data_IF_736003824653
#
_entry.id   IF_736003824653
#
_cell.length_a   1.000
_cell.length_b   1.000
_cell.length_c   1.000
_cell.angle_alpha   90.00
_cell.angle_beta   90.00
_cell.angle_gamma   90.00
#
_symmetry.space_group_name_H-M   'P 1'
#
loop_
_entity.id
_entity.type
_entity.pdbx_description
1 polymer ?
#
# COMPACT_ATOMS: atom_id res chain seq x y z
N UNK A 1 3.58 32.24 -9.39
CA UNK A 1 2.31 32.40 -8.29
C UNK A 1 0.82 32.62 -9.08
N UNK A 2 -0.01 32.00 -8.62
CA UNK A 2 -1.42 32.26 -9.31
C UNK A 2 -1.55 33.76 -9.10
N UNK A 3 -2.43 34.54 -10.50
CA UNK A 3 -2.82 35.72 -10.33
C UNK A 3 -3.43 36.27 -9.05
N UNK A 4 -4.58 34.79 -8.77
CA UNK A 4 -5.63 35.06 -7.52
C UNK A 4 -5.08 35.08 -6.03
N UNK A 5 -3.55 35.37 -6.17
CA UNK A 5 -3.19 35.54 -4.84
C UNK A 5 -2.17 36.97 -5.03
N UNK A 6 -2.93 38.08 -5.90
CA UNK A 6 -2.47 39.14 -5.57
C UNK A 6 -3.43 39.61 -4.76
N UNK A 7 -2.88 41.37 -4.19
CA UNK A 7 -3.46 41.70 -3.61
C UNK A 7 -4.98 42.66 -3.90
N UNK A 8 -5.39 42.60 -4.96
CA UNK A 8 -6.45 42.93 -5.46
C UNK A 8 -6.29 42.44 -6.83
N UNK A 9 -7.11 41.12 -6.78
CA UNK A 9 -7.20 39.88 -7.75
C UNK A 9 -8.25 40.53 -9.02
N UNK A 10 -8.31 40.48 -9.62
CA UNK A 10 -9.66 40.12 -10.51
C UNK A 10 -10.44 39.06 -10.22
N UNK A 11 -12.14 39.16 -10.05
CA UNK A 11 -13.07 37.98 -9.53
C UNK A 11 -13.06 36.72 -10.13
N UNK A 12 -12.89 36.41 -11.27
CA UNK A 12 -12.32 35.52 -12.02
C UNK A 12 -10.96 34.49 -11.66
N UNK A 13 -9.98 35.08 -11.69
CA UNK A 13 -8.72 34.82 -10.64
C UNK A 13 -8.67 34.48 -9.56
N UNK A 14 -9.45 35.25 -8.96
CA UNK A 14 -9.75 35.31 -6.98
C UNK A 14 -10.62 33.45 -7.06
N UNK A 15 -11.37 33.71 -7.78
CA UNK A 15 -12.85 32.62 -7.92
C UNK A 15 -11.53 30.86 -8.24
N UNK A 16 -11.06 31.36 -9.01
CA UNK A 16 -10.06 30.14 -9.62
C UNK A 16 -9.37 29.71 -8.46
N UNK A 17 -8.74 30.59 -8.00
CA UNK A 17 -7.36 30.19 -6.95
C UNK A 17 -8.22 29.27 -5.60
N UNK A 18 -9.80 29.77 -4.77
CA UNK A 18 -10.45 29.11 -4.25
C UNK A 18 -11.07 27.96 -4.90
N UNK A 19 -11.32 27.79 -5.84
CA UNK A 19 -11.38 26.41 -6.75
C UNK A 19 -10.58 25.48 -6.57
N UNK A 20 -9.20 25.79 -6.66
CA UNK A 20 -8.11 24.85 -6.53
C UNK A 20 -7.75 24.49 -4.85
N UNK A 21 -7.90 25.42 -3.83
CA UNK A 21 -7.38 25.50 -3.05
C UNK A 21 -9.16 24.07 -2.05
N UNK A 22 -10.08 24.29 -2.45
CA UNK A 22 -11.15 23.94 -2.27
C UNK A 22 -11.09 22.19 -2.66
N UNK A 23 -10.59 22.22 -4.02
CA UNK A 23 -9.88 20.85 -4.46
C UNK A 23 -9.29 19.83 -3.53
N UNK A 24 -8.15 21.12 -3.38
CA UNK A 24 -7.15 20.13 -2.25
C UNK A 24 -7.65 19.64 -1.22
N UNK A 25 -8.46 20.71 -0.28
CA UNK A 25 -9.32 20.60 1.37
C UNK A 25 -10.25 19.09 0.82
N UNK A 26 -10.74 19.60 -0.31
CA UNK A 26 -11.73 18.09 -0.84
C UNK A 26 -11.22 16.92 -0.60
N UNK A 27 -9.73 16.24 -1.02
CA UNK A 27 -8.80 15.67 -0.95
C UNK A 27 -8.28 15.15 0.38
N UNK A 28 -8.11 16.20 1.04
CA UNK A 28 -7.36 15.50 2.49
C UNK A 28 -9.33 15.44 3.52
N UNK A 29 -10.26 16.40 3.43
CA UNK A 29 -11.25 15.39 3.73
C UNK A 29 -11.89 14.02 3.37
N UNK A 30 -11.90 14.13 2.37
CA UNK A 30 -11.99 12.41 1.40
C UNK A 30 -11.17 11.42 1.90
N UNK A 31 -9.91 11.50 2.50
CA UNK A 31 -8.69 10.95 2.61
C UNK A 31 -8.93 10.66 4.33
N UNK A 32 -9.35 11.60 4.89
CA UNK A 32 -10.00 11.41 6.48
C UNK A 32 -11.03 10.72 6.32
N UNK A 33 -11.99 11.21 6.04
CA UNK A 33 -12.95 10.04 5.86
C UNK A 33 -12.67 8.64 5.42
N UNK A 34 -11.81 8.73 4.68
CA UNK A 34 -11.43 6.97 4.47
C UNK A 34 -11.18 6.06 5.80
N UNK A 35 -10.00 7.19 6.26
CA UNK A 35 -9.49 6.48 7.32
C UNK A 35 -10.55 6.30 8.52
N UNK A 36 -11.18 7.40 8.81
CA UNK A 36 -12.29 7.16 9.86
C UNK A 36 -13.36 6.18 9.58
N UNK A 37 -13.76 5.81 8.05
CA UNK A 37 -14.49 4.43 8.08
C UNK A 37 -13.84 3.51 8.74
N UNK A 38 -12.45 3.03 8.24
CA UNK A 38 -11.69 1.87 8.33
C UNK A 38 -11.06 1.36 9.86
N UNK A 39 -11.05 3.19 9.89
CA UNK A 39 -10.61 2.98 11.65
C UNK A 39 -11.67 2.71 12.68
N UNK A 40 -13.25 3.11 12.23
CA UNK A 40 -14.13 2.84 12.93
C UNK A 40 -14.48 1.62 13.53
N UNK A 41 -14.50 1.38 14.67
CA UNK A 41 -14.83 0.16 15.27
C UNK A 41 -16.59 0.05 15.22
N UNK A 42 -16.99 -1.14 14.70
CA UNK A 42 -18.26 -1.24 14.78
C UNK A 42 -18.59 -1.34 16.32
N UNK A 43 -20.17 -0.79 16.42
CA UNK A 43 -20.49 -1.05 17.70
C UNK A 43 -20.55 -1.98 18.68
N UNK A 44 -20.04 -2.35 20.05
CA UNK A 44 -20.11 -3.52 20.66
C UNK A 44 -21.36 -4.59 20.43
N UNK A 45 -22.48 -4.13 20.40
CA UNK A 45 -23.51 -4.68 20.04
C UNK A 45 -23.16 -5.59 18.81
N UNK A 46 -22.61 -5.42 17.56
CA UNK A 46 -22.53 -5.82 16.32
C UNK A 46 -20.91 -6.32 16.49
N UNK A 47 -20.45 -6.73 17.42
CA UNK A 47 -18.80 -7.64 17.56
C UNK A 47 -19.54 -8.75 17.40
N UNK A 48 -19.11 -9.42 16.50
CA UNK A 48 -19.45 -10.84 15.84
C UNK A 48 -18.95 -11.78 17.34
N UNK A 49 -20.32 -12.07 17.56
CA UNK A 49 -20.63 -13.71 18.47
C UNK A 49 -20.19 -14.99 18.34
N UNK A 50 -19.90 -15.80 18.75
CA UNK A 50 -19.32 -17.01 18.82
C UNK A 50 -19.96 -18.00 17.73
N UNK A 51 -21.23 -17.63 17.66
CA UNK A 51 -22.01 -17.71 16.48
C UNK A 51 -22.02 -17.82 15.19
N UNK A 52 -21.58 -16.19 15.17
CA UNK A 52 -21.46 -15.72 13.51
C UNK A 52 -19.92 -16.17 13.30
N UNK A 53 -18.89 -16.17 14.12
CA UNK A 53 -17.47 -16.92 13.87
C UNK A 53 -17.81 -18.41 13.47
N UNK A 54 -18.68 -18.91 14.02
CA UNK A 54 -18.51 -20.59 14.35
C UNK A 54 -19.52 -20.43 12.55
N UNK A 55 -20.78 -19.94 12.29
CA UNK A 55 -21.13 -19.39 10.64
C UNK A 55 -20.13 -19.18 9.76
N UNK A 56 -19.48 -18.22 10.19
CA UNK A 56 -18.52 -17.91 9.27
C UNK A 56 -17.49 -18.84 9.04
N UNK A 57 -17.08 -20.12 9.91
CA UNK A 57 -16.19 -21.02 9.38
C UNK A 57 -17.09 -22.04 8.62
N UNK A 58 -18.42 -22.55 9.04
CA UNK A 58 -18.98 -23.28 8.39
C UNK A 58 -19.41 -22.65 7.29
N UNK A 59 -19.18 -21.66 6.32
CA UNK A 59 -19.53 -21.19 5.07
C UNK A 59 -18.73 -22.03 3.97
N UNK A 60 -19.27 -23.06 3.43
CA UNK A 60 -19.03 -23.52 2.58
C UNK A 60 -18.23 -24.76 2.88
N UNK A 61 -18.48 -25.36 3.91
CA UNK A 61 -18.74 -27.34 4.61
C UNK A 61 -20.22 -27.16 4.48
N UNK A 62 -20.83 -27.20 4.42
CA UNK A 62 -22.72 -27.05 4.18
C UNK A 62 -22.88 -26.39 2.36
N UNK A 63 -22.36 -27.05 1.40
CA UNK A 63 -23.09 -26.52 0.34
C UNK A 63 -24.56 -26.64 0.26
N UNK A 64 -25.80 -25.44 0.37
CA UNK A 64 -26.83 -25.88 0.33
C UNK A 64 -27.46 -26.16 -0.90
N UNK A 65 -27.51 -27.82 -1.18
CA UNK A 65 -27.73 -28.64 -2.03
C UNK A 65 -29.22 -28.75 -1.69
N UNK A 66 -30.25 -27.94 -2.56
CA UNK A 66 -31.44 -27.95 -2.64
C UNK A 66 -31.67 -27.87 -3.87
N UNK A 67 -32.26 -29.16 -4.34
CA UNK A 67 -32.66 -30.27 -5.35
C UNK A 67 -31.37 -30.86 -6.33
N UNK A 68 -31.23 -32.20 -5.81
CA UNK A 68 -31.46 -33.21 -7.26
C UNK A 68 -31.65 -34.71 -6.61
N UNK A 69 -33.01 -35.27 -6.37
CA UNK A 69 -33.20 -36.66 -6.26
C UNK A 69 -32.44 -37.64 -7.29
N UNK A 70 -31.63 -38.31 -6.86
CA UNK A 70 -31.51 -39.66 -7.06
C UNK A 70 -29.75 -40.23 -7.17
N UNK A 71 -29.11 -41.09 -7.32
CA UNK A 71 -28.61 -41.91 -7.47
C UNK A 71 -28.10 -42.61 -6.41
N UNK A 72 -28.54 -44.19 -6.25
CA UNK A 72 -28.18 -45.22 -5.52
C UNK A 72 -26.22 -45.70 -6.30
N UNK A 73 -25.65 -45.98 -5.71
CA UNK A 73 -24.72 -47.34 -6.58
C UNK A 73 -24.01 -47.43 -5.54
N UNK A 74 -24.23 -48.19 -4.78
CA UNK A 74 -23.59 -50.00 -4.68
C UNK A 74 -22.52 -49.92 -3.83
N UNK A 75 -22.01 -50.56 -2.70
CA UNK A 75 -21.33 -50.85 -1.93
C UNK A 75 -20.58 -52.14 -2.89
N UNK A 76 -19.58 -52.23 -3.60
CA UNK A 76 -18.96 -53.29 -3.48
C UNK A 76 -17.34 -53.65 -2.66
N UNK A 77 -17.18 -54.35 -1.94
CA UNK A 77 -15.94 -54.95 -1.10
C UNK A 77 -15.33 -55.57 -2.14
N UNK A 78 -13.48 -55.14 -1.84
CA UNK A 78 -12.53 -55.63 -2.03
C UNK A 78 -11.06 -54.93 -2.01
N UNK A 79 -11.09 -55.73 -0.75
CA UNK A 79 -9.48 -55.43 -0.04
C UNK A 79 -8.52 -54.72 0.46
N UNK A 80 -8.52 -54.49 1.26
CA UNK A 80 -7.02 -53.86 2.46
C UNK A 80 -5.93 -54.46 1.48
N UNK A 81 -5.76 -53.59 0.57
CA UNK A 81 -4.17 -53.43 -0.29
C UNK A 81 -3.57 -53.07 1.23
N UNK A 82 -2.43 -53.73 1.72
CA UNK A 82 -1.65 -53.19 2.69
C UNK A 82 -0.28 -52.11 2.18
N UNK A 83 -0.46 -50.99 2.72
CA UNK A 83 0.08 -49.82 2.60
C UNK A 83 1.22 -50.02 2.53
N UNK A 84 2.46 -50.52 2.24
CA UNK A 84 3.73 -50.93 2.19
C UNK A 84 4.60 -49.51 1.65
N UNK A 85 4.87 -48.63 3.06
CA UNK A 85 5.26 -47.33 2.58
C UNK A 85 7.24 -47.65 2.09
N UNK A 86 7.45 -47.21 0.87
CA UNK A 86 8.55 -47.21 -0.05
C UNK A 86 9.47 -46.99 0.55
N UNK A 87 10.51 -47.74 1.44
CA UNK A 87 11.67 -47.40 1.96
C UNK A 87 12.88 -46.88 1.03
N UNK A 88 13.92 -46.61 1.95
CA UNK A 88 14.25 -45.48 0.78
C UNK A 88 15.46 -46.22 -0.20
N UNK A 89 15.53 -45.21 -1.54
CA UNK A 89 17.03 -45.41 -2.37
C UNK A 89 16.93 -46.58 -3.35
N UNK A 90 16.08 -47.07 -3.96
CA UNK A 90 16.65 -47.89 -4.88
C UNK A 90 16.99 -46.94 -6.36
N UNK A 91 18.39 -46.53 -6.31
CA UNK A 91 19.13 -46.72 -7.26
C UNK A 91 18.75 -47.21 -8.54
N UNK A 92 18.20 -46.94 -9.98
CA UNK A 92 17.96 -47.10 -11.05
C UNK A 92 19.11 -48.18 -11.52
N UNK A 93 18.64 -49.68 -12.13
CA UNK A 93 20.34 -50.05 -12.46
C UNK A 93 20.58 -49.24 -13.63
N UNK A 94 22.14 -49.17 -13.74
CA UNK A 94 22.29 -48.73 -15.25
C UNK A 94 21.65 -49.57 -16.30
N UNK A 95 21.06 -48.44 -17.23
CA UNK A 95 20.26 -49.20 -18.65
C UNK A 95 21.22 -49.80 -19.25
N UNK A 96 20.32 -50.66 -19.58
CA UNK A 96 21.19 -51.80 -20.48
C UNK A 96 21.58 -51.19 -21.74
N UNK A 97 22.40 -51.32 -23.07
CA UNK A 97 22.34 -50.61 -24.16
C UNK A 97 21.40 -50.67 -25.20
N UNK A 98 20.29 -51.78 -24.91
CA UNK A 98 19.15 -52.04 -25.79
C UNK A 98 18.14 -50.70 -25.29
N UNK A 99 17.83 -50.46 -23.83
CA UNK A 99 17.19 -49.74 -23.23
C UNK A 99 17.50 -48.33 -23.34
N UNK A 100 18.77 -48.05 -23.53
CA UNK A 100 18.80 -46.73 -24.12
C UNK A 100 18.79 -46.48 -25.69
N UNK A 101 18.92 -47.51 -26.44
CA UNK A 101 18.40 -47.43 -27.87
C UNK A 101 16.96 -47.49 -28.11
N UNK A 102 16.27 -48.18 -27.02
CA UNK A 102 14.58 -48.23 -27.56
C UNK A 102 14.10 -46.46 -26.73
N UNK A 103 14.61 -46.27 -25.62
CA UNK A 103 14.46 -44.83 -24.83
C UNK A 103 14.96 -43.90 -25.48
N UNK A 104 15.51 -43.31 -26.71
CA UNK A 104 16.20 -42.50 -27.36
C UNK A 104 15.14 -42.74 -28.83
N UNK A 105 15.13 -43.63 -29.25
CA UNK A 105 14.08 -43.95 -30.32
C UNK A 105 12.58 -43.67 -29.71
N UNK A 106 12.24 -43.54 -28.90
CA UNK A 106 10.87 -43.16 -27.79
C UNK A 106 11.01 -41.52 -28.19
N UNK A 107 12.02 -40.84 -27.73
CA UNK A 107 12.22 -39.67 -27.61
C UNK A 107 12.08 -39.02 -28.88
N UNK A 108 12.79 -39.28 -29.78
CA UNK A 108 12.74 -39.19 -31.44
C UNK A 108 11.36 -39.28 -31.61
N UNK A 109 10.40 -40.28 -31.56
CA UNK A 109 8.89 -40.45 -31.89
C UNK A 109 7.87 -39.04 -30.97
N UNK A 110 8.45 -39.19 -29.87
CA UNK A 110 7.98 -38.14 -28.92
C UNK A 110 8.09 -36.82 -29.68
N UNK A 111 9.47 -36.30 -30.08
CA UNK A 111 9.87 -35.18 -30.49
C UNK A 111 8.53 -34.59 -31.64
N UNK A 112 8.78 -35.89 -32.52
CA UNK A 112 8.68 -36.00 -33.81
C UNK A 112 6.67 -35.48 -34.13
N UNK A 113 6.11 -36.51 -32.94
CA UNK A 113 4.45 -35.88 -32.63
C UNK A 113 4.44 -34.81 -32.07
N UNK A 114 5.63 -34.51 -31.17
CA UNK A 114 5.08 -32.91 -30.68
C UNK A 114 5.28 -31.59 -31.77
N UNK A 115 6.20 -31.68 -32.70
CA UNK A 115 6.53 -31.28 -33.96
C UNK A 115 5.16 -31.41 -34.77
N UNK A 116 4.93 -32.52 -35.06
CA UNK A 116 3.26 -32.48 -35.49
C UNK A 116 2.03 -31.61 -35.19
N UNK A 117 2.64 -31.86 -33.81
CA UNK A 117 1.37 -30.87 -32.82
C UNK A 117 1.12 -29.61 -33.05
N UNK A 118 2.49 -29.35 -32.84
CA UNK A 118 2.71 -27.65 -33.22
C UNK A 118 2.52 -27.18 -34.63
N UNK A 119 2.55 -27.97 -35.53
CA UNK A 119 2.23 -27.73 -36.60
C UNK A 119 1.17 -27.80 -37.31
N UNK A 120 0.01 -28.32 -36.69
CA UNK A 120 -1.36 -28.58 -36.63
C UNK A 120 -1.82 -27.53 -35.99
N UNK A 121 -1.29 -27.25 -34.55
CA UNK A 121 -2.08 -25.42 -34.27
C UNK A 121 -1.73 -24.23 -34.90
N UNK A 122 -0.81 -24.83 -35.51
CA UNK A 122 -0.18 -23.73 -36.13
C UNK A 122 -0.70 -23.31 -37.12
N UNK A 123 -1.05 -24.22 -38.25
CA UNK A 123 -2.54 -24.36 -39.07
C UNK A 123 -3.77 -24.20 -38.86
N UNK A 124 -4.01 -24.46 -37.66
CA UNK A 124 -5.30 -23.87 -36.77
C UNK A 124 -5.61 -22.45 -36.64
N UNK A 125 -4.21 -21.86 -36.08
CA UNK A 125 -3.92 -20.24 -35.90
C UNK A 125 -4.08 -19.23 -37.25
N UNK A 126 -4.31 -19.81 -38.51
CA UNK A 126 -4.79 -19.23 -39.60
C UNK A 126 -6.59 -18.78 -39.31
N UNK A 127 -7.13 -19.69 -38.18
CA UNK A 127 -8.30 -19.05 -38.24
C UNK A 127 -8.84 -18.11 -37.09
N UNK A 128 -7.57 -18.21 -36.04
CA UNK A 128 -7.66 -17.07 -35.11
C UNK A 128 -6.90 -15.86 -35.44
N UNK A 129 -6.55 -15.47 -36.89
CA UNK A 129 -5.83 -14.28 -37.23
C UNK A 129 -6.83 -12.54 -36.50
N UNK A 130 -8.30 -12.96 -36.82
CA UNK A 130 -9.25 -11.96 -36.30
C UNK A 130 -8.76 -11.56 -34.77
N UNK A 131 -8.60 -12.74 -34.09
CA UNK A 131 -8.98 -12.94 -32.53
C UNK A 131 -6.95 -12.33 -32.25
N UNK A 132 -6.10 -12.62 -33.01
CA UNK A 132 -4.69 -12.02 -32.67
C UNK A 132 -4.27 -10.89 -33.14
N UNK A 133 -5.49 -10.08 -34.29
CA UNK A 133 -5.40 -9.27 -34.26
C UNK A 133 -5.63 -7.59 -33.44
N UNK A 134 -6.78 -8.50 -32.40
CA UNK A 134 -7.71 -7.93 -31.60
C UNK A 134 -6.37 -7.70 -30.40
N UNK A 135 -5.69 -8.69 -30.45
CA UNK A 135 -5.14 -9.06 -29.15
C UNK A 135 -3.71 -7.85 -29.28
N UNK A 136 -2.92 -7.98 -30.71
CA UNK A 136 -2.05 -7.20 -30.76
C UNK A 136 -2.69 -5.69 -30.57
N UNK A 137 -3.86 -5.37 -30.97
CA UNK A 137 -4.45 -3.93 -31.04
C UNK A 137 -4.54 -3.42 -28.94
N UNK A 138 -4.62 -4.58 -28.58
CA UNK A 138 -4.83 -4.50 -27.17
C UNK A 138 -3.31 -4.25 -26.38
N UNK A 139 -2.62 -4.80 -26.77
CA UNK A 139 -1.05 -4.81 -26.18
C UNK A 139 -0.20 -3.84 -27.02
N UNK A 140 -0.87 -3.63 -28.53
CA UNK A 140 -0.38 -2.27 -28.42
C UNK A 140 -0.67 -1.13 -27.63
N UNK A 141 -1.80 -0.68 -27.77
CA UNK A 141 -2.68 0.38 -26.70
C UNK A 141 -1.82 0.06 -25.40
N UNK A 142 -1.75 -0.97 -24.26
CA UNK A 142 -1.27 -1.09 -23.45
C UNK A 142 0.75 -1.05 -23.84
N UNK A 143 1.42 -1.43 -24.58
CA UNK A 143 2.60 -0.62 -24.69
C UNK A 143 2.42 0.72 -24.76
N UNK A 144 1.75 1.15 -26.12
CA UNK A 144 1.72 2.92 -25.55
C UNK A 144 1.38 3.92 -24.02
N UNK A 145 0.43 3.33 -23.41
CA UNK A 145 0.17 4.13 -22.34
C UNK A 145 1.62 3.47 -20.83
N UNK A 146 1.93 2.49 -21.58
CA UNK A 146 3.08 2.08 -20.61
C UNK A 146 4.05 3.34 -20.76
N UNK A 147 4.56 3.40 -22.14
CA UNK A 147 5.45 3.79 -22.67
C UNK A 147 5.37 5.74 -22.36
N UNK A 148 4.04 6.01 -22.64
CA UNK A 148 3.52 7.46 -22.06
C UNK A 148 4.09 7.51 -20.50
N UNK A 149 3.24 6.83 -19.90
CA UNK A 149 3.38 6.71 -18.60
C UNK A 149 5.00 6.89 -17.95
N UNK A 150 5.98 6.45 -19.06
CA UNK A 150 6.97 6.17 -18.73
C UNK A 150 7.40 7.40 -18.94
N UNK A 151 7.09 8.09 -20.12
CA UNK A 151 7.85 9.57 -19.88
C UNK A 151 7.31 10.39 -19.31
N UNK A 152 5.79 10.44 -18.86
CA UNK A 152 5.56 11.22 -17.63
C UNK A 152 6.44 11.55 -16.31
N UNK A 153 7.02 10.01 -15.92
CA UNK A 153 7.39 9.53 -15.01
C UNK A 153 9.06 10.27 -15.24
N UNK A 154 9.71 10.30 -16.27
CA UNK A 154 11.04 10.73 -16.80
C UNK A 154 10.36 12.37 -16.45
N UNK A 155 9.65 12.89 -17.12
CA UNK A 155 9.49 14.69 -16.90
C UNK A 155 9.09 14.53 -15.67
N UNK A 156 8.78 13.89 -14.81
CA UNK A 156 8.60 14.34 -13.32
C UNK A 156 9.62 14.16 -12.77
N UNK A 157 10.50 12.93 -12.37
CA UNK A 157 11.56 13.21 -12.46
C UNK A 157 12.57 13.85 -12.68
N UNK A 158 12.41 15.18 -13.85
CA UNK A 158 13.49 16.10 -14.03
C UNK A 158 13.05 17.28 -13.79
N UNK A 159 11.52 17.61 -13.60
CA UNK A 159 10.82 18.54 -12.88
C UNK A 159 10.44 18.85 -11.32
N UNK A 160 10.57 16.94 -10.67
CA UNK A 160 9.38 17.56 -9.66
C UNK A 160 10.24 17.19 -8.07
N UNK A 161 10.23 17.76 -7.41
CA UNK A 161 10.66 16.83 -5.88
C UNK A 161 11.19 14.96 -5.72
N UNK A 162 12.65 15.05 -5.75
CA UNK A 162 13.10 13.61 -5.44
C UNK A 162 12.88 13.49 -4.00
N UNK A 163 12.81 12.18 -3.74
CA UNK A 163 13.08 11.65 -2.29
C UNK A 163 14.30 11.45 -2.03
N UNK A 164 14.82 12.26 -1.20
CA UNK A 164 16.42 12.42 -0.62
C UNK A 164 15.97 11.28 0.75
N UNK A 165 15.36 11.88 1.70
CA UNK A 165 15.15 11.27 2.87
C UNK A 165 14.18 9.82 2.67
N UNK A 166 14.14 9.56 4.05
CA UNK A 166 12.40 8.34 4.48
C UNK A 166 11.53 9.23 4.16
N UNK A 167 11.56 10.50 4.46
CA UNK A 167 10.10 11.52 4.28
C UNK A 167 10.27 11.70 2.98
N UNK A 168 8.27 12.41 2.71
CA UNK A 168 8.26 12.58 1.44
C UNK A 168 8.30 14.21 1.72
N UNK A 169 8.44 14.98 0.56
CA UNK A 169 7.97 16.31 0.21
C UNK A 169 6.62 16.62 -0.01
N UNK A 170 5.74 17.12 0.66
CA UNK A 170 4.68 18.14 0.77
C UNK A 170 5.22 19.09 0.18
N UNK A 171 4.00 19.48 -0.47
CA UNK A 171 3.67 20.93 -1.08
C UNK A 171 3.43 21.78 -0.12
N UNK A 172 3.80 23.17 -0.10
CA UNK A 172 3.47 24.12 1.22
C UNK A 172 1.36 24.21 0.60
N UNK A 173 0.70 24.57 1.74
CA UNK A 173 -0.50 24.90 1.69
C UNK A 173 -0.25 26.43 0.44
N UNK A 174 -1.91 26.17 -0.77
CA UNK A 174 -1.61 27.97 -0.98
C UNK A 174 -2.48 28.56 0.31
N UNK A 175 -1.55 29.96 -0.20
CA UNK A 175 -1.85 30.98 0.96
C UNK A 175 -3.19 31.70 -0.12
N UNK A 176 -4.16 31.76 0.41
CA UNK A 176 -5.53 32.03 -0.08
C UNK A 176 -6.16 32.98 1.04
N UNK A 177 -6.53 34.02 0.57
CA UNK A 177 -7.86 35.14 1.33
C UNK A 177 -8.81 34.68 0.78
N UNK A 178 -9.47 34.63 1.47
CA UNK A 178 -11.55 34.67 1.55
C UNK A 178 -11.60 35.98 0.78
N UNK A 179 -12.86 36.00 0.42
CA UNK A 179 -13.78 36.70 -0.14
C UNK A 179 -13.93 38.23 1.04
N UNK A 180 -14.18 37.65 2.19
CA UNK A 180 -14.62 39.07 3.53
C UNK A 180 -13.00 39.37 4.08
N UNK A 181 -11.96 38.68 3.50
CA UNK A 181 -10.30 39.14 3.72
C UNK A 181 -9.78 40.02 2.76
N UNK A 182 -10.47 39.93 1.69
CA UNK A 182 -9.95 40.62 0.64
C UNK A 182 -10.36 42.00 0.62
N UNK A 183 -9.41 43.30 1.27
CA UNK A 183 -9.41 44.58 1.68
C UNK A 183 -9.03 45.30 0.67
N UNK A 184 -10.00 46.73 0.45
CA UNK A 184 -9.38 47.71 -0.38
C UNK A 184 -7.98 48.37 -0.34
N UNK A 185 -7.61 48.70 1.33
CA UNK A 185 -6.43 49.23 1.67
C UNK A 185 -4.97 48.16 1.54
N UNK A 186 -3.69 48.70 1.20
CA UNK A 186 -3.11 48.01 1.81
C UNK A 186 -2.69 48.15 3.51
N UNK A 187 -3.44 48.89 3.56
CA UNK A 187 -2.33 49.32 5.48
C UNK A 187 -3.74 48.22 5.83
N UNK A 188 -4.38 47.62 5.49
CA UNK A 188 -5.28 46.89 6.46
C UNK A 188 -4.69 45.12 5.75
N UNK A 189 -3.83 45.31 5.04
CA UNK A 189 -2.91 43.93 4.60
C UNK A 189 -2.63 43.16 5.09
N UNK A 190 -3.04 41.82 6.35
CA UNK A 190 -2.27 41.26 6.94
C UNK A 190 -1.65 40.14 5.94
N UNK A 191 0.30 40.14 6.47
CA UNK A 191 0.87 39.06 5.58
C UNK A 191 0.26 37.64 5.80
N UNK A 192 0.39 36.94 4.78
CA UNK A 192 -0.72 35.49 4.91
C UNK A 192 0.68 34.61 4.49
N UNK A 193 2.22 34.70 4.29
CA UNK A 193 2.97 33.33 4.15
C UNK A 193 4.12 33.99 4.68
N UNK A 194 4.50 32.76 5.54
CA UNK A 194 5.75 33.11 5.99
C UNK A 194 6.78 32.37 5.33
N UNK A 195 8.10 33.95 4.73
CA UNK A 195 8.96 33.92 3.82
C UNK A 195 10.02 32.66 4.58
N UNK A 196 10.08 32.23 5.32
CA UNK A 196 11.48 31.31 5.67
C UNK A 196 10.99 29.95 5.42
N UNK A 197 9.37 29.43 5.61
CA UNK A 197 8.91 28.34 5.29
C UNK A 197 8.94 28.30 4.33
N UNK A 198 8.42 29.41 3.07
CA UNK A 198 8.28 29.40 1.75
C UNK A 198 9.57 28.92 1.05
N UNK A 199 11.19 29.36 1.53
CA UNK A 199 12.11 29.59 1.03
C UNK A 199 12.54 28.12 2.00
N UNK A 200 12.20 27.19 2.64
CA UNK A 200 12.80 25.67 3.23
C UNK A 200 12.04 25.08 2.27
N UNK A 201 10.66 25.42 1.90
CA UNK A 201 9.86 24.36 1.12
C UNK A 201 10.52 24.24 -0.77
N UNK A 202 10.83 25.40 -0.85
CA UNK A 202 11.67 25.70 -1.78
C UNK A 202 12.61 25.46 -2.18
N UNK A 203 14.07 24.90 -1.29
CA UNK A 203 15.46 24.32 -1.16
C UNK A 203 14.64 22.66 -1.38
N UNK A 204 13.77 22.42 -0.48
CA UNK A 204 13.28 20.85 -0.41
C UNK A 204 13.02 20.17 -1.84
N UNK A 205 12.03 21.32 -2.74
CA UNK A 205 11.60 21.13 -3.94
C UNK A 205 12.61 21.22 -5.31
N UNK A 206 13.44 22.06 -4.90
CA UNK A 206 14.74 21.83 -5.46
C UNK A 206 15.84 21.07 -5.30
N UNK A 207 15.73 20.11 -4.52
CA UNK A 207 16.31 18.79 -4.04
C UNK A 207 17.92 19.90 -3.25
N UNK A 208 18.15 20.57 -2.94
CA UNK A 208 19.16 20.86 -2.13
C UNK A 208 19.40 20.78 -1.10
N UNK A 209 18.20 20.61 -0.18
CA UNK A 209 17.55 20.12 1.00
C UNK A 209 16.93 18.85 1.25
N UNK A 210 17.21 17.88 1.97
CA UNK A 210 16.41 16.64 2.27
C UNK A 210 14.82 16.97 3.08
N UNK A 211 14.04 16.49 2.66
CA UNK A 211 13.04 16.55 3.94
C UNK A 211 13.01 15.98 5.07
N UNK A 212 13.23 16.71 6.26
CA UNK A 212 13.26 16.02 7.83
C UNK A 212 11.80 16.43 7.79
N UNK A 213 11.62 15.85 9.70
CA UNK A 213 10.93 16.32 10.59
C UNK A 213 11.68 16.46 11.59
N UNK A 214 11.06 17.57 12.90
CA UNK A 214 11.59 17.66 13.48
C UNK A 214 11.84 16.46 14.91
N UNK A 215 13.35 16.26 15.33
CA UNK A 215 13.54 15.12 16.04
C UNK A 215 13.01 14.90 17.58
N UNK A 216 12.01 14.82 18.27
CA UNK A 216 12.00 14.75 19.70
C UNK A 216 13.05 14.11 20.32
N UNK A 217 13.26 15.37 21.42
CA UNK A 217 14.33 14.21 22.45
C UNK A 217 13.75 13.04 23.58
N UNK A 218 13.80 11.96 23.06
CA UNK A 218 13.41 10.52 23.57
C UNK A 218 14.57 9.66 24.31
N UNK A 219 14.20 10.13 25.79
CA UNK A 219 15.05 9.39 26.04
C UNK A 219 14.55 7.60 26.53
N UNK A 220 15.60 6.48 26.09
CA UNK A 220 15.36 5.33 26.21
C UNK A 220 14.74 5.08 27.86
N UNK A 221 15.74 5.29 28.60
CA UNK A 221 15.74 4.62 30.49
C UNK A 221 15.13 6.41 31.08
N UNK A 222 14.52 6.05 31.23
CA UNK A 222 13.85 6.89 32.45
C UNK A 222 15.49 7.46 33.75
N UNK A 223 15.74 8.75 33.68
CA UNK A 223 17.02 8.78 34.67
C UNK A 223 16.76 8.78 35.86
N UNK A 224 17.46 8.03 36.75
CA UNK A 224 17.41 7.51 37.75
C UNK A 224 17.52 8.84 39.04
N UNK A 225 16.65 9.38 39.05
CA UNK A 225 16.42 10.78 40.36
C UNK A 225 16.77 10.06 41.97
N UNK A 226 18.10 10.33 42.27
CA UNK A 226 18.12 10.17 43.94
C UNK A 226 18.38 12.05 44.58
N UNK A 227 18.14 11.59 45.84
CA UNK A 227 18.26 12.71 46.56
C UNK A 227 19.67 12.73 47.10
N UNK A 228 20.18 13.67 47.52
CA UNK A 228 21.52 14.08 47.47
C UNK A 228 21.73 13.70 49.01
N UNK A 229 22.63 12.79 49.54
CA UNK A 229 22.85 12.17 50.97
C UNK A 229 22.81 13.89 51.69
N UNK A 230 23.18 14.72 51.74
CA UNK A 230 22.94 15.80 52.81
C UNK A 230 21.68 16.64 52.47
N UNK A 231 21.10 16.41 51.62
CA UNK A 231 19.64 16.83 51.21
C UNK A 231 18.86 15.93 52.35
N UNK A 232 18.67 15.03 52.12
CA UNK A 232 18.26 13.99 53.04
C UNK A 232 18.52 14.00 54.49
N UNK A 233 19.53 14.28 54.84
CA UNK A 233 20.03 14.30 56.22
C UNK A 233 18.98 15.71 56.83
N UNK A 234 19.19 17.14 56.34
CA UNK A 234 18.89 17.94 55.99
C UNK A 234 17.38 17.97 56.43
N UNK A 235 16.56 17.00 55.73
CA UNK A 235 14.85 17.03 55.84
C UNK A 235 14.55 16.26 57.16
N UNK A 236 15.63 15.26 57.54
CA UNK A 236 15.06 14.07 58.56
C UNK A 236 15.46 15.24 59.76
N UNK A 237 16.23 16.07 59.94
CA UNK A 237 16.44 16.91 61.25
C UNK A 237 15.65 17.70 61.29
N UNK A 238 15.07 18.41 59.91
CA UNK A 238 14.11 19.45 59.98
C UNK A 238 12.83 18.54 60.33
N UNK A 239 12.32 17.41 59.97
CA UNK A 239 11.23 16.48 60.48
C UNK A 239 11.39 16.76 62.07
N UNK A 240 11.73 15.87 62.34
CA UNK A 240 12.45 15.83 64.12
C UNK A 240 12.13 17.35 64.71
N UNK A 241 12.85 18.23 64.27
CA UNK A 241 12.47 19.52 64.79
C UNK A 241 11.23 19.56 65.13
N UNK A 242 10.63 19.84 63.63
CA UNK A 242 9.09 20.31 63.76
C UNK A 242 7.82 18.89 64.78
N UNK A 243 7.97 17.89 64.51
CA UNK A 243 7.55 16.47 65.51
C UNK A 243 7.93 16.80 67.47
N UNK A 244 9.01 17.50 67.40
CA UNK A 244 9.52 17.66 68.98
C UNK A 244 8.51 19.37 69.11
N UNK A 245 8.29 19.97 68.55
CA UNK A 245 7.46 21.28 68.83
C UNK A 245 6.16 21.05 68.95
N UNK A 246 5.48 20.02 67.89
CA UNK A 246 3.65 19.53 67.83
C UNK A 246 3.64 18.51 69.14
N UNK A 247 4.47 17.63 69.75
CA UNK A 247 4.37 17.25 70.94
C UNK A 247 4.73 17.97 72.34
#
# INVERSE_FOLDING_TARGET
PHPGTSYNPSHADHQDLLRRAVEVEQRRLREERRLDRQLAVPDKRHWPTEQDRLAEMSQGLYDQDDDDSGIEQEEEDGEAVTDVLPTASSYPAPKTRQQRRRAAEQKRLRREAQERKKARALANDVYRIRTFKAELRRQAEASEARQARRRQREVNKLYGARRLSAWKYEEPELPVKLSDELRESLRELRPEINVLEDRYKSLQRRNVIETRCQQKKVVKYKPKKKIKRSHRIFAEEDEKKWKKELD
#
